data_IF_896439681667
#
_entry.id   IF_896439681667
#
_cell.length_a   1.000
_cell.length_b   1.000
_cell.length_c   1.000
_cell.angle_alpha   90.00
_cell.angle_beta   90.00
_cell.angle_gamma   90.00
#
_symmetry.space_group_name_H-M   'P 1'
#
loop_
_entity.id
_entity.type
_entity.pdbx_description
1 polymer ?
#
# COMPACT_ATOMS: atom_id res chain seq x y z
N UNK A 1 -5.22 -14.49 -16.29
CA UNK A 1 -4.06 -13.76 -17.79
C UNK A 1 -5.28 -14.28 -18.69
N UNK A 2 -6.12 -15.24 -18.89
CA UNK A 2 -7.57 -15.56 -19.38
C UNK A 2 -8.47 -14.52 -19.96
N UNK A 3 -8.69 -13.51 -18.58
CA UNK A 3 -10.22 -12.78 -18.47
C UNK A 3 -9.27 -11.36 -19.60
N UNK A 4 -8.54 -10.98 -19.72
CA UNK A 4 -7.45 -9.75 -20.01
C UNK A 4 -7.61 -9.22 -21.49
N UNK A 5 -8.36 -8.22 -22.18
CA UNK A 5 -8.36 -7.92 -23.11
C UNK A 5 -7.14 -6.84 -23.06
N UNK A 6 -6.84 -6.44 -23.99
CA UNK A 6 -5.92 -5.55 -24.68
C UNK A 6 -6.74 -4.13 -25.40
N UNK A 7 -7.03 -3.06 -24.65
CA UNK A 7 -7.69 -2.04 -25.08
C UNK A 7 -7.21 -1.20 -26.41
N UNK A 8 -7.93 -1.42 -27.35
CA UNK A 8 -7.36 -0.99 -28.65
C UNK A 8 -7.69 1.35 -28.99
N UNK A 9 -8.48 1.54 -27.86
CA UNK A 9 -8.63 3.51 -27.30
C UNK A 9 -7.38 3.71 -26.94
N UNK A 10 -6.97 4.25 -27.62
CA UNK A 10 -5.95 5.60 -27.12
C UNK A 10 -6.27 6.10 -25.70
N UNK A 11 -5.27 6.11 -25.08
CA UNK A 11 -5.34 6.36 -23.87
C UNK A 11 -5.60 8.00 -23.73
N UNK A 12 -6.80 7.99 -22.51
CA UNK A 12 -7.02 9.52 -22.07
C UNK A 12 -6.15 9.96 -21.02
N UNK A 13 -5.66 11.28 -21.39
CA UNK A 13 -4.86 12.35 -20.48
C UNK A 13 -5.55 13.33 -19.96
N UNK A 14 -5.78 13.30 -18.62
CA UNK A 14 -6.19 14.94 -17.86
C UNK A 14 -5.22 15.67 -17.79
N UNK A 15 -5.15 16.79 -18.02
CA UNK A 15 -4.23 17.54 -18.19
C UNK A 15 -4.36 18.45 -16.75
N UNK A 16 -3.29 18.72 -15.95
CA UNK A 16 -3.33 20.15 -14.97
C UNK A 16 -2.55 21.07 -15.21
N UNK A 17 -3.55 22.46 -14.85
CA UNK A 17 -2.97 23.58 -15.65
C UNK A 17 -2.04 23.99 -14.61
N UNK A 18 -2.39 24.06 -13.47
CA UNK A 18 -1.50 24.42 -12.24
C UNK A 18 -1.02 23.80 -10.96
N UNK A 19 -0.25 24.00 -10.22
CA UNK A 19 0.05 22.91 -9.19
C UNK A 19 -1.16 23.01 -8.04
N UNK A 20 -1.83 21.55 -7.84
CA UNK A 20 -2.51 21.81 -6.92
C UNK A 20 -1.88 20.52 -5.27
N UNK A 21 -2.37 21.48 -4.32
CA UNK A 21 -1.65 20.24 -3.31
C UNK A 21 -2.97 20.38 -2.17
N UNK A 22 -2.76 19.33 -1.37
CA UNK A 22 -3.64 18.95 -0.08
C UNK A 22 -2.81 18.40 0.48
N UNK A 23 -2.91 19.39 2.12
CA UNK A 23 -2.27 18.61 2.83
C UNK A 23 -3.29 18.96 4.06
N UNK A 24 -3.05 17.65 4.99
CA UNK A 24 -3.51 17.52 5.98
C UNK A 24 -2.11 18.08 7.50
N UNK A 25 -3.39 19.35 7.96
CA UNK A 25 -1.86 19.74 9.12
C UNK A 25 -1.41 19.32 10.19
N UNK A 26 -2.57 18.09 10.53
CA UNK A 26 -2.61 17.56 11.54
C UNK A 26 -1.69 16.26 11.65
N UNK A 27 -1.48 15.58 10.76
CA UNK A 27 -0.74 14.34 10.31
C UNK A 27 0.54 14.93 9.72
N UNK A 28 1.07 16.40 8.91
CA UNK A 28 1.41 16.51 7.87
C UNK A 28 1.48 15.58 6.49
N UNK A 29 0.64 15.13 6.41
CA UNK A 29 0.28 14.28 4.87
C UNK A 29 0.13 15.08 3.76
N UNK A 30 0.56 14.84 2.73
CA UNK A 30 -0.04 15.45 1.79
C UNK A 30 0.24 14.82 0.35
N UNK A 31 -1.06 15.68 -0.97
CA UNK A 31 -0.98 14.96 -2.53
C UNK A 31 -0.20 16.27 -3.09
N UNK A 32 0.85 16.70 -3.53
CA UNK A 32 0.97 17.49 -4.34
C UNK A 32 0.93 16.74 -5.70
N UNK A 33 0.36 17.41 -6.78
CA UNK A 33 0.33 17.57 -8.36
C UNK A 33 0.59 18.58 -8.66
N UNK A 34 1.65 18.66 -9.93
CA UNK A 34 2.88 19.70 -10.62
C UNK A 34 2.54 19.18 -12.05
N UNK A 35 1.89 20.31 -13.00
CA UNK A 35 1.89 20.22 -14.28
C UNK A 35 3.19 19.04 -14.85
N UNK A 36 3.16 18.50 -16.09
CA UNK A 36 4.18 17.90 -16.33
C UNK A 36 3.83 16.95 -17.58
N UNK A 37 4.57 17.12 -18.76
CA UNK A 37 4.48 16.13 -20.65
C UNK A 37 4.49 14.21 -19.64
N UNK A 38 5.30 14.18 -18.70
CA UNK A 38 5.25 12.71 -18.84
C UNK A 38 4.82 12.52 -16.89
N UNK A 39 3.94 11.54 -17.28
CA UNK A 39 3.52 11.26 -16.06
C UNK A 39 4.15 10.47 -14.93
N UNK A 40 4.31 11.00 -13.87
CA UNK A 40 4.92 9.99 -12.68
C UNK A 40 4.97 10.41 -11.41
N UNK A 41 5.25 9.40 -10.52
CA UNK A 41 4.34 9.14 -9.06
C UNK A 41 5.75 8.59 -8.24
N UNK A 42 5.77 9.41 -6.79
CA UNK A 42 6.85 9.60 -5.82
C UNK A 42 5.86 9.70 -4.88
N UNK A 43 6.01 8.67 -3.76
CA UNK A 43 5.81 8.17 -2.52
C UNK A 43 6.51 7.96 -1.50
N UNK A 44 6.29 8.59 -0.36
CA UNK A 44 6.96 8.46 1.02
C UNK A 44 5.84 7.96 1.59
N UNK A 45 6.20 6.68 2.82
CA UNK A 45 5.85 6.49 4.06
C UNK A 45 6.42 6.47 4.73
N UNK A 46 5.66 7.18 5.95
CA UNK A 46 6.21 6.63 7.49
C UNK A 46 5.07 6.77 8.33
N UNK A 47 5.22 5.77 8.86
CA UNK A 47 4.22 5.26 9.74
C UNK A 47 4.67 5.36 11.63
N UNK A 48 6.00 6.07 11.75
CA UNK A 48 6.72 5.77 12.68
C UNK A 48 6.74 4.45 13.05
N UNK A 49 7.03 3.46 12.38
CA UNK A 49 7.10 2.19 12.92
C UNK A 49 8.75 1.71 12.61
N UNK A 50 9.00 0.84 13.89
CA UNK A 50 10.41 0.40 13.54
C UNK A 50 10.23 -0.73 12.72
N UNK A 51 9.63 -1.51 12.76
CA UNK A 51 9.89 -2.53 11.82
C UNK A 51 9.52 -2.19 9.98
N UNK A 52 8.21 -1.22 9.65
CA UNK A 52 8.75 -1.04 8.83
C UNK A 52 9.60 -0.01 7.97
N UNK A 53 10.25 1.38 9.46
CA UNK A 53 10.47 2.73 8.42
C UNK A 53 10.19 3.44 7.49
N UNK A 54 11.00 4.38 7.17
CA UNK A 54 10.27 5.08 6.05
C UNK A 54 10.95 4.59 4.83
N UNK A 55 9.72 4.19 3.64
CA UNK A 55 9.93 3.57 2.52
C UNK A 55 9.65 4.51 1.10
N UNK A 56 9.84 4.38 0.66
CA UNK A 56 9.63 5.11 -0.74
C UNK A 56 9.45 4.35 -1.71
N UNK A 57 8.71 4.69 -2.61
CA UNK A 57 8.53 3.90 -4.30
C UNK A 57 8.32 5.21 -5.32
N UNK A 58 8.40 4.76 -6.24
CA UNK A 58 8.57 5.50 -7.45
C UNK A 58 7.89 4.69 -8.59
N UNK A 59 6.88 5.17 -9.74
CA UNK A 59 6.42 4.89 -10.81
C UNK A 59 6.49 5.96 -12.24
N UNK A 60 6.98 5.40 -13.46
CA UNK A 60 6.62 6.28 -14.09
C UNK A 60 5.93 5.49 -15.63
N UNK A 61 6.13 5.68 -16.38
CA UNK A 61 5.95 4.94 -17.62
C UNK A 61 6.58 3.86 -18.27
N UNK A 62 7.87 4.01 -17.56
CA UNK A 62 8.87 2.92 -17.88
C UNK A 62 9.04 1.61 -16.38
N UNK A 63 7.91 1.70 -15.74
CA UNK A 63 8.16 1.07 -15.01
C UNK A 63 7.05 -0.11 -15.64
N UNK A 64 7.53 -1.32 -15.19
CA UNK A 64 6.90 -2.75 -15.30
C UNK A 64 5.78 -2.88 -13.93
N UNK A 65 4.39 -2.19 -14.29
CA UNK A 65 3.20 -2.05 -12.96
C UNK A 65 3.25 -3.65 -12.43
N UNK A 66 2.93 -4.55 -13.72
CA UNK A 66 2.61 -6.10 -13.29
C UNK A 66 3.63 -7.00 -12.73
N UNK A 67 4.72 -6.28 -12.63
CA UNK A 67 5.90 -6.72 -11.62
C UNK A 67 6.23 -6.22 -11.05
N UNK A 68 6.71 -4.83 -10.59
CA UNK A 68 7.11 -4.10 -9.80
C UNK A 68 5.88 -3.70 -8.78
N UNK A 69 4.61 -3.29 -9.19
CA UNK A 69 3.94 -2.53 -8.39
C UNK A 69 2.37 -3.70 -8.30
N UNK A 70 1.80 -4.37 -8.99
CA UNK A 70 0.66 -5.02 -8.76
C UNK A 70 1.01 -6.28 -8.23
N UNK A 71 2.02 -7.11 -7.49
CA UNK A 71 1.95 -8.32 -6.86
C UNK A 71 2.32 -7.42 -5.34
N UNK A 72 2.03 -6.53 -5.04
CA UNK A 72 2.55 -5.68 -3.48
C UNK A 72 1.07 -5.90 -2.74
N UNK A 73 1.26 -6.82 -1.81
CA UNK A 73 0.68 -6.74 -0.51
C UNK A 73 -0.02 -5.73 0.24
N UNK A 74 -0.86 -6.03 0.76
CA UNK A 74 -1.39 -4.92 1.75
C UNK A 74 -0.82 -5.40 2.84
N UNK A 75 -0.95 -4.05 3.76
CA UNK A 75 -0.43 -4.15 5.32
C UNK A 75 -1.36 -4.05 6.48
N UNK A 76 -1.07 -4.78 7.36
CA UNK A 76 -1.56 -4.67 8.73
C UNK A 76 -1.11 -4.71 10.09
N UNK A 77 -1.02 -3.91 10.93
CA UNK A 77 -0.54 -3.83 12.21
C UNK A 77 -1.34 -4.77 12.76
N UNK A 78 -0.79 -5.68 13.76
CA UNK A 78 -1.10 -6.61 14.53
C UNK A 78 -2.30 -6.23 15.84
N UNK A 79 -1.68 -4.80 15.76
CA UNK A 79 -2.87 -4.12 17.33
C UNK A 79 -4.29 -4.03 16.83
N UNK A 80 -3.95 -3.69 15.16
CA UNK A 80 -5.53 -3.41 14.31
C UNK A 80 -6.27 -3.98 14.03
N UNK A 81 -5.38 -5.65 13.91
CA UNK A 81 -6.31 -7.07 13.63
C UNK A 81 -7.56 -7.35 14.57
N UNK A 82 -6.74 -7.22 16.06
CA UNK A 82 -7.33 -7.36 17.26
C UNK A 82 -8.79 -6.36 17.16
N UNK A 83 -9.02 -5.19 17.00
CA UNK A 83 -9.63 -4.22 16.74
C UNK A 83 -10.77 -4.40 15.61
N UNK A 84 -10.03 -4.77 14.52
CA UNK A 84 -10.89 -5.54 13.27
C UNK A 84 -11.94 -6.74 13.93
N UNK A 85 -11.15 -7.98 14.30
CA UNK A 85 -11.75 -8.57 14.56
C UNK A 85 -12.77 -8.68 15.91
N UNK A 86 -12.75 -7.82 16.55
CA UNK A 86 -13.70 -7.75 17.86
C UNK A 86 -15.41 -6.70 17.18
N UNK A 87 -14.92 -6.52 16.02
CA UNK A 87 -16.21 -5.20 15.35
C UNK A 87 -16.71 -6.44 13.91
N UNK A 88 -16.31 -7.84 13.80
CA UNK A 88 -16.46 -8.68 13.06
C UNK A 88 -16.12 -7.88 11.45
N UNK A 89 -15.26 -7.03 11.13
CA UNK A 89 -14.80 -6.14 10.72
C UNK A 89 -13.77 -7.05 9.22
N UNK A 90 -13.53 -8.10 9.86
CA UNK A 90 -12.75 -9.45 9.14
C UNK A 90 -13.89 -10.59 8.20
N UNK A 91 -13.88 -10.13 7.45
CA UNK A 91 -14.59 -10.89 6.43
C UNK A 91 -13.89 -12.28 5.84
N UNK A 92 -12.71 -12.32 6.37
CA UNK A 92 -11.62 -13.45 5.68
C UNK A 92 -10.35 -12.59 5.23
N UNK A 93 -9.79 -13.73 6.00
CA UNK A 93 -8.14 -13.09 5.27
C UNK A 93 -7.36 -14.22 5.30
N UNK A 94 -6.70 -13.84 4.47
CA UNK A 94 -5.25 -14.94 3.74
C UNK A 94 -3.78 -14.23 4.13
N UNK A 95 -3.47 -14.94 5.37
CA UNK A 95 -2.46 -14.13 5.86
C UNK A 95 -1.21 -14.36 4.01
N UNK A 96 -1.42 -14.71 3.44
CA UNK A 96 -0.54 -14.69 2.02
C UNK A 96 -0.75 -13.43 1.11
N UNK A 97 -2.09 -12.53 1.17
CA UNK A 97 -2.19 -11.44 0.72
C UNK A 97 -2.15 -10.24 1.31
N UNK A 98 -2.18 -10.60 2.93
CA UNK A 98 -1.45 -9.22 3.95
C UNK A 98 -0.24 -9.20 4.35
N UNK A 99 -0.15 -8.51 4.13
CA UNK A 99 1.30 -8.44 5.44
C UNK A 99 1.06 -8.22 6.86
N UNK A 100 1.31 -8.96 7.82
CA UNK A 100 1.26 -8.50 9.24
C UNK A 100 2.68 -8.03 10.28
N UNK A 101 2.42 -7.10 10.51
CA UNK A 101 3.11 -6.17 11.00
C UNK A 101 3.29 -6.08 12.38
N UNK A 102 4.22 -6.36 12.98
CA UNK A 102 4.21 -6.43 14.98
C UNK A 102 5.38 -5.71 15.46
N UNK A 103 5.03 -4.73 16.35
CA UNK A 103 5.90 -3.88 16.40
C UNK A 103 6.10 -4.17 17.94
N UNK A 104 5.08 -4.40 18.74
CA UNK A 104 4.94 -4.61 20.20
C UNK A 104 5.42 -6.29 20.79
N UNK A 105 5.97 -6.86 21.87
CA UNK A 105 5.71 -8.00 22.26
C UNK A 105 4.22 -8.58 22.52
N UNK A 106 3.88 -10.12 22.01
CA UNK A 106 2.70 -10.25 21.66
C UNK A 106 2.72 -11.91 22.62
N UNK A 107 1.40 -11.78 22.97
CA UNK A 107 1.57 -12.81 24.20
C UNK A 107 1.38 -14.04 23.56
N UNK A 108 1.42 -15.18 23.50
CA UNK A 108 1.54 -16.65 22.86
C UNK A 108 0.27 -16.71 22.77
N UNK A 109 -0.60 -16.56 23.46
CA UNK A 109 -2.91 -16.45 23.05
C UNK A 109 -2.70 -15.63 22.29
N UNK A 110 -2.07 -14.78 21.68
CA UNK A 110 -2.54 -13.92 20.66
C UNK A 110 -2.48 -14.64 19.40
N UNK A 111 -1.14 -14.72 19.45
CA UNK A 111 -0.26 -15.64 18.11
C UNK A 111 -1.35 -16.76 17.88
N UNK A 112 -1.55 -17.87 19.11
CA UNK A 112 -2.33 -18.66 18.67
C UNK A 112 -3.94 -18.47 17.84
N UNK A 113 -4.77 -17.54 18.51
CA UNK A 113 -5.52 -16.58 17.92
C UNK A 113 -5.21 -16.23 16.12
N UNK A 114 -4.12 -15.30 16.04
CA UNK A 114 -4.16 -15.35 14.67
C UNK A 114 -4.07 -16.45 13.87
N UNK A 115 -3.13 -17.52 14.26
CA UNK A 115 -2.94 -19.16 13.89
C UNK A 115 -3.99 -19.42 13.22
N UNK A 116 -5.36 -19.54 14.55
CA UNK A 116 -6.98 -20.14 14.31
C UNK A 116 -7.51 -18.95 13.15
N UNK A 117 -7.26 -18.04 13.29
CA UNK A 117 -8.13 -17.34 12.09
C UNK A 117 -7.24 -17.64 10.59
N UNK A 118 -6.08 -17.84 10.45
CA UNK A 118 -5.56 -17.86 9.67
C UNK A 118 -5.55 -19.32 9.06
N UNK A 119 -5.87 -20.10 9.75
CA UNK A 119 -5.49 -21.33 9.55
C UNK A 119 -4.23 -21.78 9.35
N UNK A 120 -3.35 -20.93 9.62
CA UNK A 120 -1.33 -21.24 9.03
C UNK A 120 -1.20 -22.07 10.89
N UNK A 121 -0.96 -23.33 10.95
CA UNK A 121 -0.35 -23.92 11.98
C UNK A 121 0.88 -23.33 12.13
N UNK A 122 1.64 -23.51 13.61
CA UNK A 122 3.09 -23.14 13.98
C UNK A 122 3.48 -21.61 13.26
N UNK A 123 2.23 -20.59 13.10
CA UNK A 123 2.37 -19.10 12.96
C UNK A 123 3.60 -18.97 14.30
N UNK A 124 4.67 -17.81 13.67
CA UNK A 124 5.41 -17.37 15.07
C UNK A 124 5.59 -15.98 14.46
N UNK A 125 6.12 -15.30 15.24
CA UNK A 125 6.76 -13.72 14.95
C UNK A 125 8.24 -13.78 14.67
N UNK A 126 8.84 -13.43 13.71
CA UNK A 126 10.46 -13.25 13.68
C UNK A 126 10.97 -12.20 14.55
N UNK A 127 12.28 -12.02 14.33
CA UNK A 127 12.71 -10.72 15.03
C UNK A 127 12.86 -9.55 14.92
N UNK A 128 12.64 -9.56 13.02
CA UNK A 128 12.48 -8.19 12.49
C UNK A 128 10.80 -7.92 12.81
N UNK A 129 10.17 -8.63 13.38
CA UNK A 129 8.58 -8.41 13.51
C UNK A 129 7.86 -7.98 12.23
N UNK A 130 7.73 -9.56 11.84
CA UNK A 130 7.07 -9.95 10.79
C UNK A 130 6.55 -11.29 11.25
N UNK A 131 5.83 -12.13 10.21
CA UNK A 131 5.15 -13.54 10.79
C UNK A 131 6.32 -14.72 10.30
N UNK A 132 6.33 -15.81 10.71
CA UNK A 132 7.64 -16.32 10.36
C UNK A 132 6.81 -17.26 8.06
N UNK A 133 6.13 -16.79 8.26
CA UNK A 133 5.42 -17.31 6.78
C UNK A 133 5.85 -16.23 5.97
N UNK A 134 5.92 -14.98 6.11
CA UNK A 134 5.86 -13.99 5.40
C UNK A 134 7.47 -14.31 4.28
N UNK A 135 7.27 -13.61 2.78
CA UNK A 135 8.60 -13.52 2.26
C UNK A 135 7.73 -12.38 1.55
N UNK A 136 8.55 -11.11 1.80
CA UNK A 136 8.51 -10.00 1.29
C UNK A 136 8.92 -10.07 -0.23
N UNK A 137 7.93 -9.75 -1.37
CA UNK A 137 8.07 -9.65 -3.25
C UNK A 137 9.55 -8.69 -2.85
N UNK A 138 9.31 -7.40 -2.11
CA UNK A 138 9.95 -6.30 -2.16
C UNK A 138 10.40 -5.93 -1.29
N UNK A 139 11.84 -5.15 -0.57
CA UNK A 139 12.51 -4.81 1.01
C UNK A 139 11.38 -2.96 1.66
N UNK A 140 10.67 -2.48 0.49
CA UNK A 140 9.56 -1.65 0.37
C UNK A 140 8.20 -2.18 -0.15
N UNK A 141 7.98 -2.95 -0.18
CA UNK A 141 6.74 -3.74 -0.56
C UNK A 141 5.38 -2.98 -0.01
N UNK A 142 5.05 -2.30 1.27
CA UNK A 142 3.97 -1.64 1.74
C UNK A 142 4.34 -0.19 1.09
N UNK A 143 5.37 0.51 1.19
CA UNK A 143 5.74 1.51 0.06
C UNK A 143 4.90 1.22 -0.98
N UNK A 144 5.43 0.62 -1.99
CA UNK A 144 5.01 -0.25 -3.22
C UNK A 144 3.31 -0.06 -3.24
N UNK A 145 3.04 -1.23 -2.43
CA UNK A 145 1.51 -1.12 -2.30
C UNK A 145 0.57 0.14 -2.01
N UNK A 146 1.22 1.33 -1.34
CA UNK A 146 0.95 2.45 -0.87
C UNK A 146 0.73 3.32 -2.39
N UNK A 147 2.05 3.07 -3.21
CA UNK A 147 1.87 3.85 -4.38
C UNK A 147 0.84 2.63 -5.76
N UNK A 148 0.61 1.99 -5.18
CA UNK A 148 -0.62 1.32 -5.92
C UNK A 148 -1.80 1.91 -5.73
N UNK A 149 -2.17 2.12 -4.34
CA UNK A 149 -3.50 2.73 -3.77
C UNK A 149 -3.63 4.03 -4.58
N UNK A 150 -2.45 4.73 -4.63
CA UNK A 150 -2.19 6.48 -4.97
C UNK A 150 -2.51 6.25 -6.87
N UNK A 151 -2.43 5.36 -7.06
CA UNK A 151 -2.59 5.18 -8.84
C UNK A 151 -3.91 4.98 -8.95
N UNK A 152 -4.68 3.46 -8.57
CA UNK A 152 -5.81 3.52 -8.04
C UNK A 152 -7.10 4.64 -7.84
N UNK A 153 -6.61 5.14 -6.86
CA UNK A 153 -7.52 6.36 -6.59
C UNK A 153 -7.44 7.87 -8.02
N UNK A 154 -6.12 8.07 -8.04
CA UNK A 154 -5.93 9.18 -8.83
C UNK A 154 -6.43 8.67 -10.05
N UNK A 155 -6.88 7.30 -10.39
CA UNK A 155 -7.42 7.01 -11.60
C UNK A 155 -9.26 7.42 -11.81
N UNK A 156 -9.73 7.35 -10.83
CA UNK A 156 -10.80 8.06 -10.41
C UNK A 156 -11.17 9.56 -11.12
N UNK A 157 -10.06 10.27 -11.41
CA UNK A 157 -10.07 11.64 -12.41
C UNK A 157 -10.55 11.12 -13.66
N UNK A 158 -10.65 9.59 -14.52
CA UNK A 158 -11.33 9.53 -15.56
C UNK A 158 -10.27 9.18 -16.62
N UNK A 159 -8.81 9.68 -16.13
CA UNK A 159 -7.70 9.60 -17.16
C UNK A 159 -6.46 9.46 -16.51
N UNK A 160 -5.33 9.37 -17.40
CA UNK A 160 -3.85 9.37 -16.40
C UNK A 160 -3.62 10.89 -16.35
N UNK A 161 -3.25 11.47 -15.19
CA UNK A 161 -2.78 12.94 -15.18
C UNK A 161 -1.47 12.82 -15.74
N UNK A 162 -1.36 14.01 -17.09
CA UNK A 162 -0.44 14.90 -17.37
C UNK A 162 0.65 15.89 -16.23
N UNK A 163 0.87 15.08 -14.76
CA UNK A 163 1.53 15.76 -13.60
C UNK A 163 2.89 14.65 -13.18
N UNK A 164 3.23 15.10 -12.76
CA UNK A 164 4.71 14.78 -11.42
C UNK A 164 4.00 14.80 -10.24
N UNK A 165 2.88 13.54 -9.64
CA UNK A 165 2.74 13.72 -8.20
C UNK A 165 3.77 13.24 -7.21
N UNK A 166 3.44 13.41 -6.28
CA UNK A 166 4.54 13.53 -4.98
C UNK A 166 3.25 13.30 -3.70
N UNK A 167 4.06 12.18 -2.70
CA UNK A 167 2.59 11.64 -1.96
C UNK A 167 3.29 11.81 -0.69
N UNK A 168 3.28 12.15 0.16
CA UNK A 168 3.80 11.98 1.71
C UNK A 168 2.73 11.79 2.41
N UNK A 169 2.89 10.36 3.00
CA UNK A 169 1.82 9.60 3.87
C UNK A 169 0.33 9.14 3.19
N UNK A 170 -0.04 9.53 1.99
CA UNK A 170 -1.82 9.44 1.33
C UNK A 170 -2.20 8.21 2.50
N UNK A 171 -3.03 8.73 2.58
CA UNK A 171 -4.62 7.42 2.39
C UNK A 171 -5.68 7.98 1.98
N UNK A 172 -7.05 7.10 1.81
CA UNK A 172 -7.87 7.70 0.87
C UNK A 172 -8.50 8.86 1.28
N UNK A 173 -8.69 9.21 2.19
CA UNK A 173 -9.16 10.67 2.85
C UNK A 173 -8.38 11.47 2.45
N UNK A 174 -6.94 11.91 1.80
CA UNK A 174 -6.18 12.97 1.35
C UNK A 174 -5.64 12.98 0.08
#
# INVERSE_FOLDING_TARGET
KDGLKEQKADRKYVTIPEKIEIRDEKTGSFVRITPADVPSMDITVDFGSRVLGVQTAHWDESTDYAKEIGPCRTFVFFHEIEYLFQNNLVKGGDVDNAIVIVEHPVQPEQVERLSALFNVPELAINDNGYLNNLKLHFTNECGRHKLLDLIGDLRLAGGWLKAKVTAFKPGHTI
#
